data_IF_558446278604
#
_entry.id   IF_558446278604
#
_cell.length_a   1.000
_cell.length_b   1.000
_cell.length_c   1.000
_cell.angle_alpha   90.00
_cell.angle_beta   90.00
_cell.angle_gamma   90.00
#
_symmetry.space_group_name_H-M   'P 1'
#
loop_
_entity.id
_entity.type
_entity.pdbx_description
1 polymer ?
#
# COMPACT_ATOMS: atom_id res chain seq x y z
N UNK A 1 -12.29 -12.64 -6.03
CA UNK A 1 -11.38 -11.61 -5.42
C UNK A 1 -10.30 -12.56 -4.57
N UNK A 2 -10.60 -13.15 -4.35
CA UNK A 2 -9.61 -14.52 -3.41
C UNK A 2 -8.75 -15.13 -4.71
N UNK A 3 -9.24 -16.05 -5.83
CA UNK A 3 -8.37 -16.37 -6.87
C UNK A 3 -7.06 -15.29 -7.41
N UNK A 4 -8.30 -14.36 -8.11
CA UNK A 4 -7.07 -13.48 -8.64
C UNK A 4 -5.94 -13.02 -7.57
N UNK A 5 -6.77 -12.57 -6.34
CA UNK A 5 -5.22 -12.05 -5.42
C UNK A 5 -4.17 -12.82 -5.51
N UNK A 6 -4.63 -14.29 -5.29
CA UNK A 6 -3.83 -15.32 -5.16
C UNK A 6 -2.59 -15.42 -6.67
N UNK A 7 -3.38 -15.04 -7.99
CA UNK A 7 -2.31 -15.13 -9.00
C UNK A 7 -1.95 -13.70 -8.84
N UNK A 8 -2.23 -13.30 -9.00
CA UNK A 8 -1.71 -11.26 -9.05
C UNK A 8 -0.20 -11.57 -7.58
N UNK A 9 -0.27 -12.22 -6.52
CA UNK A 9 1.01 -12.72 -5.49
C UNK A 9 1.81 -13.35 -5.85
N UNK A 10 1.58 -14.25 -6.45
CA UNK A 10 2.63 -15.19 -7.62
C UNK A 10 3.11 -14.15 -8.09
N UNK A 11 2.57 -13.15 -8.87
CA UNK A 11 3.72 -12.46 -9.70
C UNK A 11 4.56 -11.74 -8.72
N UNK A 12 4.14 -11.18 -8.10
CA UNK A 12 4.87 -10.26 -6.89
C UNK A 12 6.00 -10.94 -5.62
N UNK A 13 6.21 -12.60 -5.90
CA UNK A 13 6.56 -13.37 -5.02
C UNK A 13 8.39 -13.18 -4.57
N UNK A 14 9.15 -12.38 -5.25
CA UNK A 14 10.12 -11.61 -4.76
C UNK A 14 9.43 -9.95 -4.91
N UNK A 15 8.92 -9.66 -5.14
CA UNK A 15 9.00 -7.76 -4.95
C UNK A 15 8.97 -7.97 -3.33
N UNK A 16 9.21 -6.43 -3.17
CA UNK A 16 9.06 -5.80 -1.76
C UNK A 16 10.75 -5.80 -0.82
N UNK A 17 9.98 -5.29 0.24
CA UNK A 17 11.15 -5.79 1.55
C UNK A 17 11.11 -7.43 2.17
N UNK A 18 12.41 -7.35 2.40
CA UNK A 18 12.72 -8.71 3.04
C UNK A 18 12.43 -8.64 4.26
N UNK A 19 11.74 -9.44 4.88
CA UNK A 19 11.53 -9.82 6.43
C UNK A 19 12.09 -10.97 7.12
N UNK A 20 12.44 -11.89 6.17
CA UNK A 20 13.12 -12.97 6.83
C UNK A 20 13.70 -13.71 5.52
N UNK A 21 14.62 -14.87 5.23
CA UNK A 21 15.37 -15.44 4.50
C UNK A 21 14.28 -16.43 3.96
N UNK A 22 14.31 -15.39 2.48
CA UNK A 22 12.80 -15.78 1.30
C UNK A 22 11.75 -15.63 1.35
N UNK A 23 11.77 -14.55 2.51
CA UNK A 23 10.69 -13.95 2.83
C UNK A 23 10.65 -13.01 2.37
N UNK A 24 9.20 -12.14 1.59
CA UNK A 24 9.40 -10.94 1.32
C UNK A 24 7.81 -9.69 1.67
N UNK A 25 7.77 -9.39 1.98
CA UNK A 25 6.67 -8.53 2.33
C UNK A 25 6.55 -7.32 0.84
N UNK A 26 5.19 -7.74 0.11
CA UNK A 26 4.86 -6.90 -0.59
C UNK A 26 3.62 -6.00 -0.51
N UNK A 27 2.79 -6.48 -0.22
CA UNK A 27 1.16 -6.14 0.39
C UNK A 27 0.98 -6.50 1.40
N UNK A 28 0.15 -5.46 1.80
CA UNK A 28 -1.23 -5.50 2.81
C UNK A 28 -2.40 -5.46 2.54
N UNK A 29 -3.66 -6.31 3.36
CA UNK A 29 -5.02 -5.92 2.57
C UNK A 29 -5.78 -6.28 4.37
N UNK A 30 -6.47 -5.24 3.91
CA UNK A 30 -7.35 -4.84 5.22
C UNK A 30 -8.71 -4.37 4.66
N UNK A 31 -9.80 -5.06 4.99
CA UNK A 31 -10.80 -4.70 4.64
C UNK A 31 -11.03 -4.26 3.15
N UNK A 32 -11.50 -3.31 2.73
CA UNK A 32 -11.04 -2.37 1.31
C UNK A 32 -9.67 -1.79 0.91
N UNK A 33 -9.03 -1.15 2.07
CA UNK A 33 -7.76 -0.89 1.69
C UNK A 33 -6.65 -1.75 1.48
N UNK A 34 -5.77 -1.75 0.35
CA UNK A 34 -4.61 -2.45 -0.34
C UNK A 34 -3.59 -1.50 0.01
N UNK A 35 -2.45 -1.96 0.30
CA UNK A 35 -0.95 -1.13 0.37
C UNK A 35 -0.06 -1.84 -0.50
N UNK A 36 0.54 -1.84 -0.84
CA UNK A 36 2.11 -2.15 -1.95
C UNK A 36 3.15 -1.80 -1.59
N UNK A 37 4.01 -2.71 -1.53
CA UNK A 37 5.64 -2.17 -0.87
C UNK A 37 6.58 -3.09 -1.70
N UNK A 38 7.45 -2.40 -2.45
CA UNK A 38 8.48 -2.18 -3.64
C UNK A 38 9.95 -1.58 -3.17
N UNK A 39 10.49 -2.17 -3.19
CA UNK A 39 12.59 -1.11 -2.98
C UNK A 39 12.42 -0.15 -4.19
N UNK A 40 12.00 -0.11 -5.45
CA UNK A 40 12.36 0.17 -6.55
C UNK A 40 10.69 1.09 -7.04
N UNK A 41 10.61 1.78 -7.80
CA UNK A 41 10.03 2.09 -8.52
C UNK A 41 9.40 1.07 -10.10
N UNK A 42 10.22 0.38 -10.56
CA UNK A 42 9.80 -0.18 -11.56
C UNK A 42 8.74 -1.64 -10.84
N UNK A 43 9.63 -1.86 -10.21
CA UNK A 43 8.68 -2.91 -8.94
C UNK A 43 7.21 -2.43 -9.10
N UNK A 44 7.15 -1.44 -8.02
CA UNK A 44 5.52 -0.95 -7.81
C UNK A 44 4.75 -0.54 -8.58
N UNK A 45 5.10 0.02 -9.68
CA UNK A 45 4.50 0.18 -11.00
C UNK A 45 4.24 -1.09 -12.27
N UNK A 46 5.07 -2.21 -11.51
CA UNK A 46 4.76 -3.53 -11.91
C UNK A 46 3.46 -4.12 -11.54
N UNK A 47 3.58 -3.82 -9.99
CA UNK A 47 2.53 -4.34 -8.42
C UNK A 47 1.23 -3.83 -8.81
N UNK A 48 1.34 -2.29 -9.41
CA UNK A 48 -0.05 -1.79 -9.56
C UNK A 48 -0.43 -1.86 -10.95
N UNK A 49 -0.13 -2.16 -11.48
CA UNK A 49 -0.85 -2.34 -13.14
C UNK A 49 -1.10 -3.69 -13.09
N UNK A 50 -0.37 -4.75 -12.66
CA UNK A 50 -1.43 -6.48 -12.14
C UNK A 50 -2.18 -6.05 -11.76
N UNK A 51 -2.31 -5.13 -10.62
CA UNK A 51 -3.39 -5.38 -9.37
C UNK A 51 -4.41 -4.61 -10.01
N UNK A 52 -4.64 -3.34 -10.68
CA UNK A 52 -5.32 -2.84 -11.60
C UNK A 52 -6.34 -3.81 -12.83
N UNK A 53 -5.32 -4.76 -13.52
CA UNK A 53 -5.67 -5.58 -14.13
C UNK A 53 -6.58 -6.43 -13.75
N UNK A 54 -6.50 -7.08 -12.70
CA UNK A 54 -6.52 -8.39 -11.97
C UNK A 54 -8.08 -7.48 -11.40
N UNK A 55 -8.04 -6.13 -11.01
CA UNK A 55 -9.42 -5.85 -10.25
C UNK A 55 -10.83 -5.80 -10.94
N UNK A 56 -10.21 -5.00 -12.25
CA UNK A 56 -11.30 -4.85 -13.56
C UNK A 56 -11.62 -5.91 -13.72
N UNK A 57 -11.22 -7.25 -13.95
CA UNK A 57 -11.87 -8.60 -13.97
C UNK A 57 -13.05 -8.50 -13.14
N UNK A 58 -13.09 -7.88 -11.83
CA UNK A 58 -14.24 -8.22 -11.16
C UNK A 58 -14.80 -6.94 -11.23
N UNK A 59 -14.91 -6.34 -12.36
CA UNK A 59 -15.67 -4.69 -12.06
C UNK A 59 -15.22 -3.95 -11.11
N UNK A 60 -14.11 -4.14 -10.26
CA UNK A 60 -13.32 -2.97 -9.38
C UNK A 60 -12.31 -2.01 -10.14
N UNK A 61 -12.37 -0.72 -9.65
CA UNK A 61 -11.18 0.21 -9.88
C UNK A 61 -10.43 0.48 -8.53
N UNK A 62 -9.29 0.78 -9.07
CA UNK A 62 -8.48 1.30 -7.95
C UNK A 62 -8.65 2.95 -7.93
N UNK A 63 -9.12 3.60 -7.09
CA UNK A 63 -9.72 4.99 -6.88
C UNK A 63 -8.12 5.87 -6.49
N UNK A 64 -7.68 6.05 -8.30
CA UNK A 64 -6.29 6.91 -7.89
C UNK A 64 -6.14 8.34 -7.36
N UNK A 65 -7.51 8.54 -7.23
CA UNK A 65 -7.64 10.01 -6.33
C UNK A 65 -7.19 10.21 -5.02
N UNK A 66 -7.55 8.62 -4.81
CA UNK A 66 -7.51 8.43 -3.11
C UNK A 66 -6.00 7.67 -2.64
N UNK A 67 -5.40 7.41 -3.88
CA UNK A 67 -4.25 6.53 -3.83
C UNK A 67 -3.04 7.48 -3.65
N UNK A 68 -2.44 6.84 -2.31
CA UNK A 68 -1.14 8.00 -2.37
C UNK A 68 -0.25 7.00 -2.48
N UNK A 69 1.18 7.93 -2.07
CA UNK A 69 2.19 7.00 -1.93
C UNK A 69 3.31 7.82 -1.27
N UNK A 70 4.18 6.80 -0.33
CA UNK A 70 5.53 6.71 0.42
C UNK A 70 6.39 6.25 0.14
N UNK A 71 7.68 7.19 0.05
CA UNK A 71 9.01 6.68 -0.51
C UNK A 71 10.14 7.30 0.55
N UNK A 72 10.95 6.52 0.90
CA UNK A 72 12.14 6.68 1.86
C UNK A 72 13.06 7.58 0.86
N UNK A 73 12.83 8.13 -0.98
CA UNK A 73 13.87 8.01 -1.77
C UNK A 73 13.52 9.57 -2.13
N UNK A 74 13.93 10.82 -2.08
CA UNK A 74 13.49 11.99 -2.40
C UNK A 74 12.62 12.09 -3.72
N UNK A 75 13.56 11.48 -4.54
CA UNK A 75 13.81 11.78 -6.22
C UNK A 75 12.24 10.58 -7.01
N UNK A 76 11.97 9.61 -6.30
CA UNK A 76 10.77 8.93 -7.17
C UNK A 76 9.47 9.29 -7.08
N UNK A 77 9.07 9.18 -8.26
CA UNK A 77 7.75 9.78 -8.66
C UNK A 77 6.73 8.57 -8.69
N UNK A 78 5.72 8.32 -8.36
CA UNK A 78 4.93 6.94 -8.63
C UNK A 78 3.68 7.06 -9.53
N UNK A 79 3.28 6.78 -10.50
CA UNK A 79 2.24 6.56 -11.24
C UNK A 79 0.99 5.11 -12.01
N UNK A 80 -0.04 5.60 -11.51
CA UNK A 80 -0.89 4.65 -12.19
C UNK A 80 -1.10 4.95 -13.47
N UNK A 81 -1.38 3.80 -14.40
CA UNK A 81 -2.17 4.37 -15.55
C UNK A 81 -2.31 5.46 -16.40
N UNK A 82 -0.85 6.46 -16.03
CA UNK A 82 -0.24 7.86 -17.04
C UNK A 82 -0.89 9.06 -15.67
N UNK A 83 -1.09 8.28 -14.43
CA UNK A 83 -2.07 9.57 -13.66
C UNK A 83 -0.46 9.49 -11.91
N UNK A 84 0.06 10.41 -12.21
CA UNK A 84 0.96 10.53 -10.66
C UNK A 84 0.01 10.51 -9.52
N UNK A 85 0.69 9.72 -8.92
CA UNK A 85 -0.10 9.86 -7.03
C UNK A 85 0.40 10.34 -6.53
N UNK A 86 -0.32 10.72 -5.39
CA UNK A 86 -0.32 12.25 -4.27
C UNK A 86 1.08 11.79 -3.38
N UNK A 87 1.77 12.28 -3.07
CA UNK A 87 2.94 11.85 -2.16
C UNK A 87 2.47 12.16 -1.08
N UNK A 88 2.76 11.31 -0.26
CA UNK A 88 2.44 11.65 1.54
C UNK A 88 3.84 11.08 1.96
N UNK A 89 3.79 12.24 3.36
CA UNK A 89 4.96 11.85 4.25
C UNK A 89 4.83 11.13 5.19
N UNK A 90 3.21 10.86 5.94
CA UNK A 90 2.69 9.87 6.63
C UNK A 90 1.90 8.70 5.80
N UNK A 91 1.12 7.51 6.56
CA UNK A 91 0.21 6.88 6.38
C UNK A 91 -0.45 6.29 7.29
N UNK A 92 -1.58 6.23 7.63
CA UNK A 92 -2.22 5.84 9.02
C UNK A 92 -3.28 4.15 8.26
N UNK A 93 -2.39 3.62 9.03
CA UNK A 93 -2.96 1.92 8.82
C UNK A 93 -3.41 1.57 10.20
N UNK A 94 -4.42 1.13 10.28
CA UNK A 94 -5.32 0.36 11.57
C UNK A 94 -4.97 1.32 12.68
N UNK A 95 -5.01 2.72 12.88
CA UNK A 95 -5.12 3.85 13.42
C UNK A 95 -3.26 4.02 14.09
N UNK A 96 -2.23 3.32 13.84
CA UNK A 96 -1.03 3.75 14.02
C UNK A 96 -0.50 4.78 12.29
N UNK A 97 -0.13 5.45 12.49
CA UNK A 97 0.91 6.30 11.75
C UNK A 97 2.36 5.39 11.35
N UNK A 98 2.35 4.94 10.20
CA UNK A 98 3.99 5.21 9.44
C UNK A 98 4.70 6.10 8.88
N UNK A 99 5.98 6.53 9.31
CA UNK A 99 6.73 7.42 8.65
C UNK A 99 8.05 6.72 8.02
N UNK A 100 9.12 7.14 7.37
CA UNK A 100 10.19 7.33 6.30
C UNK A 100 11.11 6.75 7.71
N UNK A 101 11.08 7.29 8.65
CA UNK A 101 11.72 7.41 9.89
C UNK A 101 11.45 6.72 10.96
N UNK A 102 9.94 5.91 10.83
CA UNK A 102 9.68 5.06 12.17
C UNK A 102 8.18 4.79 11.86
N UNK A 103 7.67 4.20 13.27
CA UNK A 103 6.22 4.31 13.31
C UNK A 103 6.02 5.32 14.81
N UNK A 104 5.04 5.95 14.16
CA UNK A 104 5.04 7.30 15.50
C UNK A 104 3.13 6.66 15.87
N UNK A 105 2.63 6.64 16.99
CA UNK A 105 1.82 6.24 17.36
C UNK A 105 1.22 7.44 18.36
N UNK A 106 0.06 8.07 17.95
CA UNK A 106 -0.37 8.48 18.64
C UNK A 106 -1.37 8.64 19.81
N UNK A 107 -0.05 8.35 21.03
CA UNK A 107 -0.44 7.97 22.50
C UNK A 107 -1.77 9.35 23.03
N UNK A 108 -2.89 8.96 23.11
CA UNK A 108 -4.06 9.97 23.54
C UNK A 108 -5.21 10.07 22.58
N UNK A 109 -5.87 9.21 22.36
CA UNK A 109 -7.36 8.99 22.20
C UNK A 109 -7.97 8.69 23.88
N UNK A 110 -8.12 10.43 24.16
CA UNK A 110 -8.71 10.57 25.13
C UNK A 110 -10.29 10.00 25.26
N UNK A 111 -10.67 8.84 26.02
CA UNK A 111 -12.00 8.52 26.05
C UNK A 111 -12.90 9.54 26.32
N UNK A 112 -13.85 9.86 25.34
CA UNK A 112 -14.54 10.64 26.26
C UNK A 112 -15.92 9.45 26.75
N UNK A 113 -15.43 9.61 28.26
CA UNK A 113 -16.49 9.25 29.03
C UNK A 113 -17.60 10.02 29.04
N UNK A 114 -18.44 9.11 28.14
CA UNK A 114 -20.13 10.04 28.11
C UNK A 114 -20.83 10.00 28.83
N UNK A 115 -21.23 11.00 29.77
CA UNK A 115 -22.54 11.24 30.04
C UNK A 115 -22.73 10.04 31.66
N UNK A 116 -23.04 11.00 33.11
CA UNK A 116 -23.97 10.43 33.58
C UNK A 116 -24.27 11.98 34.80
#
# INVERSE_FOLDING_TARGET
>A
MDVSLKEWTKKCCKIGVQVGEGMYLHSLLFADDQVMIANDEEDINYMARNLAEEYRKWGLEINIEKTEYMTASPHNECEIDGRKLNKDSSFKYLSSYLQVDGIYRKEGDKRKEGGA
#
